data_IF_632912893980
#
_entry.id   IF_632912893980
#
_cell.length_a   1.000
_cell.length_b   1.000
_cell.length_c   1.000
_cell.angle_alpha   90.00
_cell.angle_beta   90.00
_cell.angle_gamma   90.00
#
_symmetry.space_group_name_H-M   'P 1'
#
loop_
_entity.id
_entity.type
_entity.pdbx_description
1 polymer ?
#
# COMPACT_ATOMS: atom_id res chain seq x y z
N UNK A 1 -15.83 -26.41 5.46
CA UNK A 1 -16.17 -26.61 3.90
C UNK A 1 -15.76 -27.77 3.34
N UNK A 2 -15.63 -28.51 2.40
CA UNK A 2 -15.25 -29.53 1.65
C UNK A 2 -13.62 -28.93 0.89
N UNK A 3 -12.78 -29.64 1.29
CA UNK A 3 -11.19 -29.04 0.47
C UNK A 3 -11.98 -28.06 -0.84
N UNK A 4 -12.50 -29.26 -1.50
CA UNK A 4 -12.21 -28.62 -3.16
C UNK A 4 -13.09 -26.77 -3.35
N UNK A 5 -14.24 -26.90 -2.37
CA UNK A 5 -14.99 -25.75 -2.89
C UNK A 5 -14.00 -24.88 -1.68
N UNK A 6 -13.09 -25.12 -0.92
CA UNK A 6 -12.27 -23.93 -0.33
C UNK A 6 -10.94 -23.14 -1.73
N UNK A 7 -11.08 -24.43 -2.48
CA UNK A 7 -10.25 -24.09 -3.56
C UNK A 7 -11.39 -22.46 -4.33
N UNK A 8 -12.46 -22.66 -5.14
CA UNK A 8 -13.11 -22.28 -6.05
C UNK A 8 -13.48 -20.64 -5.23
N UNK A 9 -13.66 -20.92 -4.00
CA UNK A 9 -13.82 -19.95 -2.75
C UNK A 9 -12.86 -18.68 -2.48
N UNK A 10 -11.83 -19.04 -2.23
CA UNK A 10 -9.91 -18.60 -2.40
C UNK A 10 -9.86 -17.94 -3.56
N UNK A 11 -10.03 -19.07 -4.76
CA UNK A 11 -9.94 -18.23 -5.91
C UNK A 11 -10.95 -16.68 -6.36
N UNK A 12 -12.36 -17.00 -5.76
CA UNK A 12 -13.24 -15.80 -6.21
C UNK A 12 -12.84 -14.63 -4.98
N UNK A 13 -12.37 -15.09 -3.70
CA UNK A 13 -12.09 -13.94 -2.89
C UNK A 13 -10.49 -12.89 -3.77
N UNK A 14 -9.43 -13.90 -3.80
CA UNK A 14 -8.48 -13.20 -5.08
C UNK A 14 -8.72 -12.43 -5.72
N UNK A 15 -9.62 -12.56 -6.89
CA UNK A 15 -10.24 -12.14 -7.81
C UNK A 15 -10.75 -10.78 -7.67
N UNK A 16 -11.64 -10.91 -6.34
CA UNK A 16 -12.31 -10.06 -5.88
C UNK A 16 -11.53 -8.65 -5.52
N UNK A 17 -10.15 -8.81 -4.39
CA UNK A 17 -9.29 -8.74 -3.97
C UNK A 17 -8.21 -7.54 -4.95
N UNK A 18 -7.97 -8.23 -6.00
CA UNK A 18 -6.99 -7.90 -6.64
C UNK A 18 -7.14 -6.66 -7.45
N UNK A 19 -7.96 -6.67 -7.96
CA UNK A 19 -8.48 -4.79 -8.51
C UNK A 19 -7.91 -4.02 -7.76
N UNK A 20 -8.26 -3.85 -6.21
CA UNK A 20 -8.24 -2.78 -5.08
C UNK A 20 -6.36 -2.70 -5.01
N UNK A 21 -6.09 -3.66 -4.88
CA UNK A 21 -4.84 -3.89 -4.78
C UNK A 21 -3.67 -3.62 -6.01
N UNK A 22 -3.83 -4.31 -6.96
CA UNK A 22 -2.93 -3.20 -7.98
C UNK A 22 -3.67 -2.11 -8.78
N UNK A 23 -4.95 -1.26 -8.39
CA UNK A 23 -5.11 -0.10 -8.41
C UNK A 23 -4.07 0.79 -7.67
N UNK A 24 -4.04 0.72 -6.37
CA UNK A 24 -3.06 1.56 -5.54
C UNK A 24 -1.79 1.91 -6.71
N UNK A 25 -0.86 0.65 -6.50
CA UNK A 25 0.57 0.91 -7.28
C UNK A 25 0.19 1.74 -8.22
N UNK A 26 -0.88 1.94 -9.83
CA UNK A 26 -0.57 2.47 -10.55
C UNK A 26 -1.05 3.21 -10.31
N UNK A 27 -2.13 4.25 -9.58
CA UNK A 27 -2.58 5.57 -9.18
C UNK A 27 -0.85 6.23 -8.60
N UNK A 28 -0.08 5.23 -7.85
CA UNK A 28 0.97 6.03 -7.28
C UNK A 28 2.56 5.77 -8.08
N UNK A 29 2.41 5.28 -8.99
CA UNK A 29 4.08 4.62 -10.04
C UNK A 29 4.13 5.82 -10.79
N UNK A 30 3.62 7.08 -11.13
CA UNK A 30 3.29 8.44 -11.60
C UNK A 30 4.26 9.71 -10.98
N UNK A 31 3.41 9.41 -9.53
CA UNK A 31 4.14 10.20 -8.91
C UNK A 31 5.30 10.11 -8.01
N UNK A 32 5.37 8.63 -7.81
CA UNK A 32 7.14 8.38 -7.18
C UNK A 32 8.12 8.44 -8.47
N UNK A 33 7.99 8.98 -9.76
CA UNK A 33 8.83 9.11 -10.71
C UNK A 33 9.12 8.27 -11.69
N UNK A 34 8.38 7.42 -11.62
CA UNK A 34 8.41 5.69 -12.75
C UNK A 34 8.25 5.90 -13.81
N UNK A 35 8.97 5.94 -14.84
CA UNK A 35 8.19 5.60 -16.25
C UNK A 35 7.20 4.67 -16.60
N UNK A 36 6.65 4.73 -17.30
CA UNK A 36 5.01 4.05 -17.92
C UNK A 36 5.53 2.79 -18.29
N UNK A 37 6.47 2.25 -18.86
CA UNK A 37 7.31 1.09 -19.31
C UNK A 37 8.23 0.68 -18.39
N UNK A 38 8.16 1.04 -17.18
CA UNK A 38 9.88 0.50 -16.12
C UNK A 38 9.21 -0.61 -15.78
N UNK A 39 10.18 -1.79 -15.47
CA UNK A 39 9.98 -2.97 -15.05
C UNK A 39 9.46 -3.06 -13.71
N UNK A 40 10.63 -1.75 -12.51
CA UNK A 40 10.22 -1.85 -11.41
C UNK A 40 8.41 -1.34 -10.91
N UNK A 41 7.93 -1.39 -11.69
CA UNK A 41 6.21 -1.16 -11.74
C UNK A 41 5.52 -2.66 -11.43
N UNK A 42 6.22 -3.76 -11.79
CA UNK A 42 5.98 -4.84 -11.62
C UNK A 42 6.30 -5.74 -10.47
N UNK A 43 7.38 -5.30 -10.01
CA UNK A 43 8.28 -5.48 -8.85
C UNK A 43 7.29 -4.51 -7.11
N UNK A 44 6.47 -3.67 -7.25
CA UNK A 44 5.84 -3.16 -6.66
C UNK A 44 4.56 -3.52 -6.54
N UNK A 45 3.96 -4.23 -7.95
CA UNK A 45 2.51 -4.52 -8.10
C UNK A 45 2.82 -6.05 -7.09
N UNK A 46 3.51 -7.31 -7.66
CA UNK A 46 3.98 -8.12 -6.96
C UNK A 46 4.23 -8.35 -5.69
N UNK A 47 5.17 -7.28 -5.01
CA UNK A 47 5.61 -7.48 -3.77
C UNK A 47 4.00 -6.86 -3.05
N UNK A 48 3.39 -6.04 -3.36
CA UNK A 48 2.10 -6.03 -2.98
C UNK A 48 0.80 -6.71 -2.55
N UNK A 49 1.08 -7.65 -3.78
CA UNK A 49 0.20 -8.72 -3.63
C UNK A 49 0.95 -10.03 -2.80
N UNK A 50 2.17 -9.81 -2.24
CA UNK A 50 2.71 -10.91 -1.78
C UNK A 50 2.49 -10.53 0.11
N UNK A 51 3.13 -9.48 -0.13
CA UNK A 51 2.49 -9.09 1.46
C UNK A 51 1.44 -9.05 1.89
N UNK A 52 0.42 -8.88 0.64
CA UNK A 52 -1.11 -9.00 1.51
C UNK A 52 -1.05 -10.37 1.98
N UNK A 53 -0.47 -11.31 1.15
CA UNK A 53 -1.19 -12.65 1.21
C UNK A 53 -0.41 -12.91 2.66
N UNK A 54 0.79 -12.76 3.08
CA UNK A 54 1.73 -13.19 4.08
C UNK A 54 0.77 -12.25 5.07
N UNK A 55 0.64 -10.97 5.31
CA UNK A 55 -0.62 -10.08 6.56
C UNK A 55 -1.80 -10.79 6.64
N UNK A 56 -2.19 -11.47 5.54
CA UNK A 56 -3.43 -11.81 5.69
C UNK A 56 -4.00 -13.13 6.49
N UNK A 57 -2.50 -13.88 5.82
CA UNK A 57 -2.41 -14.95 6.97
C UNK A 57 -1.85 -14.97 8.24
N UNK A 58 -0.41 -13.80 8.72
CA UNK A 58 -0.79 -13.91 9.82
C UNK A 58 -1.92 -13.23 10.56
N UNK A 59 -2.97 -12.51 10.05
CA UNK A 59 -3.97 -11.73 10.45
C UNK A 59 -5.10 -12.79 10.81
N UNK A 60 -5.60 -14.15 10.19
CA UNK A 60 -6.21 -15.08 9.80
C UNK A 60 -5.59 -16.30 11.09
N UNK A 61 -4.17 -16.40 11.36
CA UNK A 61 -4.06 -17.28 12.40
C UNK A 61 -3.76 -17.02 13.65
N UNK A 62 -3.08 -15.50 13.74
CA UNK A 62 -2.12 -14.95 15.28
C UNK A 62 -2.89 -13.93 15.41
N UNK A 63 -3.53 -13.22 14.48
CA UNK A 63 -4.27 -11.86 14.68
C UNK A 63 -5.36 -12.22 15.34
N UNK A 64 -6.65 -11.60 14.88
CA UNK A 64 -8.29 -11.48 15.53
C UNK A 64 -8.58 -13.02 14.90
N UNK A 65 -8.06 -13.35 14.21
CA UNK A 65 -8.74 -14.41 13.61
C UNK A 65 -10.07 -15.17 12.89
N UNK A 66 -9.92 -13.38 12.86
CA UNK A 66 -11.30 -13.21 11.59
C UNK A 66 -10.84 -13.59 10.30
N UNK A 67 -12.01 -14.09 9.64
CA UNK A 67 -11.57 -13.98 8.12
C UNK A 67 -11.61 -12.85 7.51
N UNK A 68 -10.53 -11.93 7.70
CA UNK A 68 -10.25 -10.64 6.88
C UNK A 68 -9.37 -10.47 6.15
N UNK A 69 -9.36 -10.12 4.77
CA UNK A 69 -8.31 -10.35 3.68
C UNK A 69 -7.88 -8.61 4.32
N UNK A 70 -6.68 -8.95 4.48
CA UNK A 70 -5.39 -7.20 4.47
C UNK A 70 -5.26 -6.98 3.33
N UNK A 71 -5.16 -5.47 3.04
CA UNK A 71 -4.21 -5.21 1.81
C UNK A 71 -4.05 -3.45 2.06
N UNK A 72 -3.77 -3.11 1.05
CA UNK A 72 -3.69 -1.43 1.19
C UNK A 72 -4.41 -0.78 0.80
N UNK A 73 -4.60 0.07 1.79
CA UNK A 73 -5.94 1.12 1.50
C UNK A 73 -5.89 2.28 1.15
N UNK A 74 -7.07 2.98 0.24
CA UNK A 74 -7.62 4.10 -0.87
C UNK A 74 -7.25 5.45 0.24
N UNK A 75 -7.49 5.20 1.63
CA UNK A 75 -7.43 6.64 2.44
C UNK A 75 -6.37 7.08 2.76
N UNK A 76 -5.19 6.04 2.76
CA UNK A 76 -3.49 5.75 2.52
C UNK A 76 -3.01 7.10 1.33
N UNK A 77 -3.91 6.80 0.47
CA UNK A 77 -3.20 7.43 -1.22
C UNK A 77 -3.47 8.81 -0.99
N UNK A 78 -4.69 10.12 -0.57
CA UNK A 78 -4.74 11.23 -0.44
C UNK A 78 -3.58 11.26 0.27
N UNK A 79 -3.42 11.06 1.50
CA UNK A 79 -1.77 12.13 2.19
C UNK A 79 -1.04 11.61 1.78
N UNK A 80 -0.29 10.07 0.93
CA UNK A 80 0.29 9.94 0.06
C UNK A 80 1.03 11.23 -0.51
N UNK A 81 -0.52 11.25 -1.79
CA UNK A 81 0.01 12.00 -2.91
C UNK A 81 -0.26 13.42 -2.38
N UNK A 82 -0.61 13.64 -1.66
CA UNK A 82 -0.01 15.20 -0.81
C UNK A 82 1.28 15.32 -0.42
N UNK A 83 1.79 14.24 0.03
CA UNK A 83 3.05 14.09 0.50
C UNK A 83 4.25 14.42 -0.97
N UNK A 84 4.02 13.46 -2.04
CA UNK A 84 4.97 13.94 -3.05
C UNK A 84 4.20 14.88 -3.99
N UNK A 85 3.59 15.49 -4.09
CA UNK A 85 3.38 16.81 -4.16
C UNK A 85 3.85 18.26 -3.73
N UNK A 86 4.93 17.76 -2.54
CA UNK A 86 5.82 18.73 -1.57
C UNK A 86 6.44 19.19 -2.96
N UNK A 87 6.96 20.47 -2.91
CA UNK A 87 8.60 20.91 -3.12
C UNK A 87 9.37 19.69 -3.55
N UNK A 88 9.81 19.67 -2.64
CA UNK A 88 11.06 18.87 -2.19
C UNK A 88 11.11 17.47 -2.82
N UNK A 89 9.73 17.06 -3.40
CA UNK A 89 9.56 15.75 -3.71
C UNK A 89 9.15 15.35 -5.25
N UNK A 90 8.55 16.76 -6.00
CA UNK A 90 8.56 17.15 -7.15
C UNK A 90 9.03 16.20 -8.34
N UNK A 91 8.50 15.64 -9.16
CA UNK A 91 9.60 14.69 -10.42
C UNK A 91 10.35 15.73 -11.34
N UNK A 92 11.30 15.69 -11.36
CA UNK A 92 12.16 16.31 -12.74
C UNK A 92 11.46 16.08 -14.00
N UNK A 93 11.49 17.59 -14.91
CA UNK A 93 11.19 17.46 -16.03
C UNK A 93 11.40 16.09 -16.76
N UNK A 94 10.89 15.87 -17.59
CA UNK A 94 11.13 14.54 -18.55
C UNK A 94 11.68 14.97 -19.13
N UNK A 95 12.28 15.83 -19.53
CA UNK A 95 14.17 16.14 -20.34
C UNK A 95 14.77 16.01 -19.32
N UNK A 96 14.97 16.01 -18.49
CA UNK A 96 15.60 15.87 -17.20
C UNK A 96 15.83 13.98 -17.21
N UNK A 97 14.42 13.94 -16.91
CA UNK A 97 14.23 12.47 -16.63
C UNK A 97 15.19 11.51 -17.59
N UNK A 98 15.22 11.87 -18.89
CA UNK A 98 16.03 10.95 -20.19
C UNK A 98 16.69 10.61 -20.22
N UNK A 99 17.57 11.95 -19.74
CA UNK A 99 18.93 12.19 -19.36
C UNK A 99 19.82 11.54 -18.30
N UNK A 100 18.74 10.95 -17.57
CA UNK A 100 19.37 10.14 -16.23
C UNK A 100 19.93 8.74 -16.73
N UNK A 101 21.09 8.39 -15.84
CA UNK A 101 21.59 7.14 -16.29
C UNK A 101 20.25 6.49 -15.37
N UNK A 102 20.38 4.67 -15.68
CA UNK A 102 19.27 3.93 -14.83
C UNK A 102 19.36 3.51 -13.26
N UNK A 103 20.61 3.73 -12.90
CA UNK A 103 20.90 3.95 -10.90
C UNK A 103 20.02 4.92 -10.74
N UNK A 104 20.51 6.02 -11.16
CA UNK A 104 19.87 7.55 -10.58
C UNK A 104 18.67 7.13 -10.78
N UNK A 105 18.08 6.79 -11.80
CA UNK A 105 15.94 6.39 -12.05
C UNK A 105 15.49 5.77 -11.13
N UNK A 106 16.28 5.05 -10.56
CA UNK A 106 15.85 3.54 -9.58
C UNK A 106 15.84 4.53 -8.59
N UNK A 107 16.90 5.40 -7.88
CA UNK A 107 17.37 6.00 -6.15
C UNK A 107 16.30 6.89 -6.27
N UNK A 108 15.89 7.68 -7.78
CA UNK A 108 14.68 8.49 -7.38
C UNK A 108 13.52 8.24 -6.71
N UNK A 109 13.04 7.33 -7.47
CA UNK A 109 11.99 6.38 -6.84
C UNK A 109 12.31 5.57 -5.84
N UNK A 110 12.70 4.98 -5.17
CA UNK A 110 13.33 4.52 -3.77
C UNK A 110 13.74 5.01 -3.04
N UNK A 111 14.29 6.51 -3.35
CA UNK A 111 14.19 7.53 -1.70
C UNK A 111 12.53 8.09 -1.66
N UNK A 112 12.09 7.88 -2.52
CA UNK A 112 10.42 8.41 -2.56
C UNK A 112 10.01 7.04 -1.24
N UNK A 113 9.95 6.46 -2.30
CA UNK A 113 9.18 5.19 -1.17
C UNK A 113 9.76 4.71 0.25
N UNK A 114 11.24 4.78 0.05
CA UNK A 114 11.65 4.61 1.92
C UNK A 114 11.00 5.74 2.98
N UNK A 115 10.85 7.31 1.96
CA UNK A 115 10.17 8.54 3.00
C UNK A 115 8.01 8.13 3.40
N UNK A 116 7.73 7.59 2.40
CA UNK A 116 6.62 6.59 1.81
C UNK A 116 6.19 5.88 3.51
N UNK A 117 7.07 4.93 3.26
CA UNK A 117 7.20 3.86 4.17
C UNK A 117 7.70 4.53 5.72
N UNK A 118 8.48 5.05 5.88
CA UNK A 118 9.00 5.86 6.97
C UNK A 118 7.38 5.81 7.77
N UNK A 119 6.81 7.17 7.06
CA UNK A 119 5.35 8.10 7.68
C UNK A 119 4.87 6.84 7.61
N UNK A 120 4.35 5.46 7.44
CA UNK A 120 2.83 4.86 6.91
C UNK A 120 3.83 3.96 8.17
N UNK A 121 4.78 3.71 8.50
CA UNK A 121 5.25 3.52 9.56
C UNK A 121 4.86 3.72 11.25
N UNK A 122 5.54 5.00 11.16
CA UNK A 122 5.07 6.28 12.52
C UNK A 122 4.03 6.10 12.46
N UNK A 123 2.94 6.29 11.51
CA UNK A 123 1.82 6.14 11.21
C UNK A 123 1.01 4.97 12.00
N UNK A 124 1.44 3.75 11.90
CA UNK A 124 0.92 2.53 11.84
C UNK A 124 1.91 2.15 13.77
N UNK A 125 2.37 2.84 13.98
CA UNK A 125 2.83 3.01 15.63
C UNK A 125 1.93 3.48 16.25
N UNK A 126 1.65 5.06 16.04
CA UNK A 126 0.91 5.88 16.60
C UNK A 126 -1.01 5.49 16.27
N UNK A 127 -1.63 4.66 15.47
CA UNK A 127 -2.27 3.90 15.75
C UNK A 127 -2.41 2.81 16.23
N UNK A 128 -1.71 2.07 16.69
CA UNK A 128 -1.76 0.84 17.79
C UNK A 128 -1.83 1.60 18.78
N UNK A 129 -0.76 2.71 19.21
CA UNK A 129 -0.85 3.49 20.75
C UNK A 129 -2.48 3.60 20.85
N UNK A 130 -3.08 4.82 20.23
CA UNK A 130 -4.76 4.78 20.02
C UNK A 130 -5.33 3.79 20.32
N UNK A 131 -5.18 2.66 19.82
CA UNK A 131 -6.13 1.51 19.86
C UNK A 131 -5.89 0.80 21.05
N UNK A 132 -4.53 0.61 21.63
CA UNK A 132 -4.50 0.36 23.07
C UNK A 132 -4.84 0.83 24.09
N UNK A 133 -4.77 2.27 24.00
CA UNK A 133 -5.83 3.20 25.26
C UNK A 133 -7.13 3.14 25.31
N UNK A 134 -7.44 2.76 24.37
CA UNK A 134 -9.17 2.42 24.04
C UNK A 134 -10.14 3.62 23.64
N UNK A 135 -9.36 4.82 22.91
CA UNK A 135 -9.06 5.99 22.87
C UNK A 135 -10.45 5.99 21.56
N UNK A 136 -10.45 5.23 20.68
CA UNK A 136 -11.16 4.69 19.59
C UNK A 136 -12.72 4.60 19.80
N UNK A 137 -12.60 3.55 20.70
CA UNK A 137 -14.06 3.39 21.77
C UNK A 137 -14.78 4.25 21.64
N UNK A 138 -13.84 5.37 22.53
CA UNK A 138 -14.82 6.59 23.16
C UNK A 138 -15.26 7.30 21.87
N UNK A 139 -14.22 7.49 20.82
CA UNK A 139 -14.38 7.99 20.01
C UNK A 139 -15.86 7.96 18.95
N UNK A 140 -15.53 6.62 18.57
CA UNK A 140 -16.78 5.81 17.66
C UNK A 140 -18.40 6.40 18.48
N UNK A 141 -18.36 6.25 19.98
CA UNK A 141 -19.95 6.78 20.43
C UNK A 141 -20.02 8.20 20.13
N UNK A 142 -19.55 9.32 20.19
CA UNK A 142 -19.70 10.91 19.29
C UNK A 142 -19.81 10.59 17.94
N UNK A 143 -18.83 9.36 17.25
CA UNK A 143 -19.27 9.53 15.49
C UNK A 143 -20.12 8.31 15.94
N UNK A 144 -21.77 8.73 15.48
CA UNK A 144 -22.21 7.74 15.08
C UNK A 144 -22.51 7.98 13.55
N UNK A 145 -23.35 7.42 12.81
CA UNK A 145 -24.03 7.03 11.46
C UNK A 145 -24.75 8.41 11.81
#
# INVERSE_FOLDING_TARGET
>A
PPWYLCIFMALQHYLTMIGAIVSIPFILTPALCMEDEDPSRGIIISTMIFVTGIVTYIQATWGCRLPIVQGGTISFLVPTLAILNLPQWKCPAESVMATLDAEAKTELWQVRMRELSGAIAVSALFQVFIGYSGLVGKLLKVITP
#
